data_IF_567576603314
#
_entry.id   IF_567576603314
#
_cell.length_a   1.000
_cell.length_b   1.000
_cell.length_c   1.000
_cell.angle_alpha   90.00
_cell.angle_beta   90.00
_cell.angle_gamma   90.00
#
_symmetry.space_group_name_H-M   'P 1'
#
loop_
_entity.id
_entity.type
_entity.pdbx_description
1 polymer ?
#
# COMPACT_ATOMS: atom_id res chain seq x y z
N UNK A 1 40.97 13.92 -28.52
CA UNK A 1 41.16 13.48 -26.96
C UNK A 1 40.28 13.15 -26.10
N UNK A 2 39.29 14.31 -25.67
CA UNK A 2 38.86 14.45 -24.61
C UNK A 2 37.26 13.44 -24.95
N UNK A 3 36.91 13.55 -26.43
CA UNK A 3 35.16 12.95 -26.64
C UNK A 3 35.52 11.12 -26.38
N UNK A 4 36.91 10.78 -27.01
CA UNK A 4 37.25 9.46 -26.94
C UNK A 4 37.25 8.51 -25.00
N UNK A 5 38.28 9.51 -24.82
CA UNK A 5 38.28 9.23 -23.10
C UNK A 5 37.09 8.91 -22.20
N UNK A 6 35.76 10.10 -23.04
CA UNK A 6 34.50 10.00 -22.33
C UNK A 6 34.06 8.39 -22.71
N UNK A 7 33.91 7.87 -24.16
CA UNK A 7 33.78 7.28 -24.69
C UNK A 7 34.36 5.99 -24.22
N UNK A 8 35.57 5.41 -23.37
CA UNK A 8 36.01 4.70 -22.76
C UNK A 8 35.53 4.79 -21.98
N UNK A 9 36.00 5.78 -21.10
CA UNK A 9 34.95 5.55 -20.02
C UNK A 9 33.53 5.43 -19.14
N UNK A 10 32.83 5.22 -20.25
CA UNK A 10 31.22 4.53 -20.34
C UNK A 10 31.21 3.07 -20.39
N UNK A 11 32.81 2.73 -21.33
CA UNK A 11 32.46 1.39 -21.74
C UNK A 11 33.04 0.88 -20.55
N UNK A 12 34.47 1.68 -20.14
CA UNK A 12 34.73 0.44 -18.77
C UNK A 12 33.66 0.42 -17.22
N UNK A 13 32.82 1.49 -17.26
CA UNK A 13 31.46 1.38 -16.29
C UNK A 13 30.58 0.59 -17.10
N UNK A 14 29.82 0.10 -17.80
CA UNK A 14 29.46 -1.20 -18.17
C UNK A 14 30.03 -2.17 -18.33
N UNK A 15 30.95 -2.56 -18.41
CA UNK A 15 32.10 -3.45 -18.27
C UNK A 15 32.11 -3.86 -16.78
N UNK A 16 32.50 -2.58 -15.78
CA UNK A 16 32.80 -2.84 -14.72
C UNK A 16 31.16 -3.30 -13.62
N UNK A 17 30.26 -2.59 -14.20
CA UNK A 17 28.87 -2.65 -13.41
C UNK A 17 28.20 -4.51 -14.01
N UNK A 18 28.87 -4.63 -15.03
CA UNK A 18 28.50 -6.31 -15.70
C UNK A 18 27.52 -6.16 -16.42
N UNK A 19 26.60 -4.84 -17.21
CA UNK A 19 25.85 -4.69 -18.06
C UNK A 19 26.12 -4.77 -18.84
N UNK A 20 27.56 -5.51 -19.81
CA UNK A 20 27.68 -5.68 -21.07
C UNK A 20 27.82 -7.44 -20.91
N UNK A 21 28.42 -7.79 -19.73
CA UNK A 21 28.15 -9.10 -19.59
C UNK A 21 26.21 -9.72 -19.87
N UNK A 22 25.93 -9.30 -18.83
CA UNK A 22 24.22 -9.07 -18.80
C UNK A 22 23.23 -9.20 -20.37
N UNK A 23 23.52 -8.23 -20.85
CA UNK A 23 22.95 -7.97 -22.65
C UNK A 23 23.62 -9.28 -23.03
N UNK A 24 24.83 -9.72 -23.18
CA UNK A 24 25.45 -10.59 -23.87
C UNK A 24 24.74 -11.72 -23.78
N UNK A 25 24.86 -12.24 -22.34
CA UNK A 25 23.47 -13.50 -21.95
C UNK A 25 22.27 -13.43 -21.90
N UNK A 26 21.54 -12.37 -22.48
CA UNK A 26 20.35 -12.29 -23.06
C UNK A 26 20.21 -12.37 -24.50
N UNK A 27 21.11 -11.88 -25.05
CA UNK A 27 21.10 -11.81 -26.82
C UNK A 27 21.50 -13.54 -27.01
N UNK A 28 22.34 -14.04 -26.20
CA UNK A 28 22.91 -15.50 -26.53
C UNK A 28 21.75 -16.41 -25.98
N UNK A 29 20.79 -16.37 -24.98
CA UNK A 29 19.99 -16.78 -24.99
C UNK A 29 18.62 -16.82 -26.00
N UNK A 30 18.66 -15.79 -26.68
CA UNK A 30 17.50 -15.17 -27.81
C UNK A 30 17.89 -15.96 -29.18
N UNK A 31 19.15 -15.98 -29.05
CA UNK A 31 20.16 -16.92 -30.50
C UNK A 31 19.72 -18.29 -30.31
N UNK A 32 20.06 -18.90 -28.97
CA UNK A 32 19.66 -20.36 -28.39
C UNK A 32 18.23 -20.76 -28.74
N UNK A 33 17.43 -19.66 -28.32
CA UNK A 33 16.10 -20.26 -28.77
C UNK A 33 15.93 -20.99 -29.72
N UNK A 34 15.42 -21.77 -29.93
CA UNK A 34 14.96 -23.34 -31.24
C UNK A 34 13.96 -22.43 -32.05
N UNK A 35 12.43 -22.12 -31.33
CA UNK A 35 11.84 -21.40 -31.84
C UNK A 35 11.58 -20.12 -31.08
N UNK A 36 11.72 -18.70 -32.18
CA UNK A 36 12.28 -17.47 -32.08
C UNK A 36 10.70 -16.99 -31.26
N UNK A 37 10.51 -16.39 -30.35
CA UNK A 37 9.51 -15.83 -29.65
C UNK A 37 8.97 -14.61 -30.55
N UNK A 38 7.47 -14.50 -30.28
CA UNK A 38 6.82 -13.89 -31.24
C UNK A 38 6.98 -12.30 -31.06
N UNK A 39 7.60 -11.68 -29.71
CA UNK A 39 8.40 -10.40 -29.56
C UNK A 39 9.48 -10.44 -28.56
N UNK A 40 10.19 -10.86 -29.71
CA UNK A 40 12.19 -10.20 -29.22
C UNK A 40 12.82 -9.45 -27.96
N UNK A 41 11.62 -8.25 -28.18
CA UNK A 41 11.95 -7.45 -27.13
C UNK A 41 11.21 -7.39 -25.56
N UNK A 42 9.91 -8.46 -25.64
CA UNK A 42 9.58 -8.48 -24.54
C UNK A 42 10.50 -9.80 -23.71
N UNK A 43 11.08 -10.76 -24.87
CA UNK A 43 11.83 -11.45 -24.07
C UNK A 43 13.27 -11.02 -23.43
N UNK A 44 13.75 -9.89 -24.09
CA UNK A 44 14.42 -8.81 -23.57
C UNK A 44 14.53 -8.56 -22.39
N UNK A 45 13.11 -8.03 -21.67
CA UNK A 45 12.66 -6.90 -21.20
C UNK A 45 12.52 -7.89 -19.98
N UNK A 46 12.20 -9.20 -19.93
CA UNK A 46 11.47 -10.31 -19.00
C UNK A 46 12.77 -11.02 -18.51
N UNK A 47 14.05 -11.12 -19.41
CA UNK A 47 15.46 -11.93 -18.90
C UNK A 47 16.14 -10.62 -18.44
N UNK A 48 16.08 -9.50 -18.53
CA UNK A 48 16.46 -8.47 -17.72
C UNK A 48 15.58 -8.25 -16.50
N UNK A 49 14.76 -9.16 -16.14
CA UNK A 49 14.23 -8.63 -14.69
C UNK A 49 12.79 -7.92 -14.97
N UNK A 50 12.70 -7.28 -16.59
CA UNK A 50 11.68 -6.59 -16.26
C UNK A 50 10.29 -7.24 -16.41
N UNK A 51 9.05 -6.49 -15.78
CA UNK A 51 7.41 -7.40 -15.81
C UNK A 51 7.19 -7.13 -17.39
N UNK A 52 6.29 -8.61 -17.34
CA UNK A 52 6.01 -8.43 -18.89
C UNK A 52 4.42 -7.69 -19.25
N UNK A 53 4.16 -6.83 -19.96
CA UNK A 53 3.16 -6.54 -20.19
C UNK A 53 1.91 -6.62 -19.03
N UNK A 54 1.46 -8.15 -19.03
CA UNK A 54 -0.19 -8.75 -18.71
C UNK A 54 0.39 -8.89 -17.11
N UNK A 55 1.76 -9.17 -16.64
CA UNK A 55 2.13 -8.52 -15.02
C UNK A 55 1.91 -7.28 -14.85
N UNK A 56 1.82 -6.47 -15.61
CA UNK A 56 2.49 -5.01 -14.94
C UNK A 56 0.76 -4.32 -15.52
N UNK A 57 -0.17 -4.91 -16.84
CA UNK A 57 -1.23 -4.85 -16.32
C UNK A 57 -1.99 -5.18 -15.25
N UNK A 58 -1.96 -6.78 -14.68
CA UNK A 58 -2.46 -6.98 -13.80
C UNK A 58 -1.92 -6.24 -12.24
N UNK A 59 -0.91 -6.19 -11.95
CA UNK A 59 -0.18 -4.97 -11.21
C UNK A 59 -1.46 -3.61 -11.14
N UNK A 60 -1.57 -2.91 -12.05
CA UNK A 60 -2.11 -1.97 -12.00
C UNK A 60 -3.92 -2.05 -11.88
N UNK A 61 -4.25 -3.39 -11.95
CA UNK A 61 -5.28 -3.60 -11.90
C UNK A 61 -5.59 -3.98 -10.02
N UNK A 62 -4.53 -4.86 -9.73
CA UNK A 62 -4.66 -4.76 -8.31
C UNK A 62 -4.21 -3.14 -7.62
N UNK A 63 -3.57 -2.41 -7.91
CA UNK A 63 -3.50 -1.01 -7.12
C UNK A 63 -4.64 -0.40 -7.29
N UNK A 64 -5.09 -0.61 -8.49
CA UNK A 64 -7.23 0.39 -8.66
C UNK A 64 -7.96 -0.11 -7.55
N UNK A 65 -8.08 -1.63 -7.72
CA UNK A 65 -8.98 -2.49 -7.09
C UNK A 65 -8.53 -2.00 -5.18
N UNK A 66 -7.47 -2.04 -4.81
CA UNK A 66 -6.91 -2.20 -3.95
C UNK A 66 -7.57 -0.68 -3.02
N UNK A 67 -7.00 0.15 -4.34
CA UNK A 67 -7.26 2.16 -3.70
C UNK A 67 -9.00 2.37 -3.70
N UNK A 68 -9.65 1.62 -4.12
CA UNK A 68 -11.02 1.74 -4.19
C UNK A 68 -11.40 0.95 -3.02
N UNK A 69 -11.25 -0.01 -2.31
CA UNK A 69 -11.27 -0.56 -1.02
C UNK A 69 -10.66 0.49 -0.16
N UNK A 70 -9.71 0.68 0.08
CA UNK A 70 -9.17 1.90 1.42
C UNK A 70 -10.23 3.36 0.97
N UNK A 71 -10.32 3.44 0.44
CA UNK A 71 -11.49 4.75 0.14
C UNK A 71 -12.42 4.08 0.57
N UNK A 72 -13.55 2.89 0.74
CA UNK A 72 -14.48 2.65 1.21
C UNK A 72 -14.33 1.85 2.36
N UNK A 73 -13.24 1.66 2.90
CA UNK A 73 -13.09 1.44 4.34
C UNK A 73 -13.36 2.97 5.01
N UNK A 74 -11.88 3.71 4.57
CA UNK A 74 -12.27 5.20 5.44
C UNK A 74 -13.38 5.75 5.61
N UNK A 75 -14.29 5.57 4.43
CA UNK A 75 -15.45 6.34 4.54
C UNK A 75 -16.43 5.54 5.30
N UNK A 76 -16.54 3.85 5.48
CA UNK A 76 -16.92 3.35 6.40
C UNK A 76 -16.88 3.94 7.85
N UNK A 77 -15.27 3.61 7.67
CA UNK A 77 -14.94 3.87 9.71
C UNK A 77 -15.09 5.63 9.72
N UNK A 78 -15.18 6.22 8.81
CA UNK A 78 -15.76 8.04 9.33
C UNK A 78 -16.61 7.64 9.70
N UNK A 79 -17.88 7.45 8.80
CA UNK A 79 -19.53 6.95 9.09
C UNK A 79 -19.71 6.19 10.79
N UNK A 80 -18.83 5.27 10.89
CA UNK A 80 -19.16 4.79 12.55
C UNK A 80 -18.69 5.66 13.39
N UNK A 81 -17.17 6.05 12.84
CA UNK A 81 -16.60 6.98 14.28
C UNK A 81 -18.18 8.06 14.26
N UNK A 82 -18.83 8.69 13.61
CA UNK A 82 -19.84 10.13 13.38
C UNK A 82 -20.89 9.47 14.51
N UNK A 83 -21.39 7.87 14.13
CA UNK A 83 -22.35 7.15 14.83
C UNK A 83 -22.11 6.93 16.27
N UNK A 84 -20.91 6.64 16.34
CA UNK A 84 -20.42 6.52 17.84
C UNK A 84 -20.12 7.82 18.86
N UNK A 85 -19.87 8.84 18.03
CA UNK A 85 -19.75 9.88 18.89
C UNK A 85 -21.42 10.46 19.24
N UNK A 86 -22.33 10.26 17.92
CA UNK A 86 -23.51 11.00 18.07
C UNK A 86 -24.13 9.97 19.67
N UNK A 87 -24.27 8.41 19.40
CA UNK A 87 -24.57 8.10 20.60
C UNK A 87 -24.25 7.92 21.70
N UNK A 88 -22.56 8.45 22.41
CA UNK A 88 -22.29 8.62 23.14
C UNK A 88 -23.06 10.09 23.81
N UNK A 89 -22.97 11.14 22.94
CA UNK A 89 -23.74 12.67 23.17
C UNK A 89 -25.16 12.45 23.01
N UNK A 90 -26.24 11.24 23.09
CA UNK A 90 -27.56 10.86 23.19
C UNK A 90 -27.81 10.51 25.03
N UNK A 91 -26.66 9.57 25.10
CA UNK A 91 -26.44 8.81 26.31
C UNK A 91 -25.85 9.17 27.55
N UNK A 92 -25.06 10.70 27.18
CA UNK A 92 -24.24 11.30 28.67
C UNK A 92 -26.11 12.30 28.85
N UNK A 93 -26.70 12.79 27.73
CA UNK A 93 -27.97 13.89 27.57
C UNK A 93 -29.01 12.59 28.34
N UNK A 94 -29.08 11.52 27.89
CA UNK A 94 -30.15 10.28 28.63
C UNK A 94 -29.91 10.01 29.92
N UNK A 95 -28.57 9.83 30.27
CA UNK A 95 -28.13 9.87 31.73
C UNK A 95 -28.17 11.32 32.64
N UNK A 96 -28.37 12.47 32.22
CA UNK A 96 -28.23 13.80 32.64
C UNK A 96 -29.60 14.36 32.93
N UNK A 97 -30.50 13.35 32.17
CA UNK A 97 -32.06 13.91 32.32
C UNK A 97 -32.37 12.65 33.43
N UNK A 98 -31.94 11.66 34.18
CA UNK A 98 -32.52 11.04 34.46
C UNK A 98 -31.93 10.97 35.81
N UNK A 99 -31.25 11.91 36.52
CA UNK A 99 -30.61 12.54 37.46
C UNK A 99 -31.67 13.71 38.37
N UNK A 100 -32.72 14.26 37.35
CA UNK A 100 -33.55 15.14 38.22
C UNK A 100 -35.16 14.57 38.35
N UNK A 101 -35.02 13.38 38.50
CA UNK A 101 -36.58 12.56 38.57
C UNK A 101 -36.85 11.98 40.35
N UNK A 102 -35.57 11.51 41.07
CA UNK A 102 -35.31 10.88 41.95
C UNK A 102 -35.32 12.05 42.92
N UNK A 103 -36.70 12.54 43.15
CA UNK A 103 -37.37 13.50 43.80
C UNK A 103 -37.50 12.85 45.41
N UNK A 104 -37.26 12.49 46.43
CA UNK A 104 -37.60 12.32 47.44
C UNK A 104 -38.44 10.48 48.14
N UNK A 105 -36.55 10.14 49.02
CA UNK A 105 -36.84 9.84 50.32
C UNK A 105 -35.57 9.71 50.87
N UNK A 106 -36.15 9.16 52.64
CA UNK A 106 -34.81 9.25 53.22
C UNK A 106 -33.81 8.68 53.50
N UNK A 107 -32.39 9.30 53.96
CA UNK A 107 -31.64 9.22 55.12
C UNK A 107 -30.82 8.14 54.71
N UNK A 108 -29.52 8.15 55.28
CA UNK A 108 -28.46 7.68 55.73
C UNK A 108 -27.28 6.33 55.32
N UNK A 109 -26.21 7.32 55.18
CA UNK A 109 -25.01 7.18 55.42
C UNK A 109 -24.47 5.92 54.62
N UNK A 110 -22.48 6.12 55.22
CA UNK A 110 -21.58 5.20 54.29
C UNK A 110 -20.98 4.95 53.25
N UNK A 111 -20.28 6.03 53.41
CA UNK A 111 -18.49 5.18 52.10
C UNK A 111 -18.60 4.09 51.40
N UNK A 112 -17.89 4.35 50.20
CA UNK A 112 -16.41 4.29 50.01
C UNK A 112 -16.31 4.13 48.87
N UNK A 113 -15.05 4.20 48.15
CA UNK A 113 -14.20 4.39 47.22
C UNK A 113 -14.86 3.10 45.67
N UNK A 114 -14.45 3.40 44.55
CA UNK A 114 -13.51 2.83 43.42
C UNK A 114 -13.77 3.00 42.31
N UNK A 115 -12.25 3.72 41.47
CA UNK A 115 -12.22 3.34 40.48
C UNK A 115 -12.88 3.68 39.06
N UNK A 116 -11.65 5.29 38.85
CA UNK A 116 -11.29 5.62 37.42
C UNK A 116 -11.88 4.66 36.48
N UNK A 117 -11.59 4.74 35.37
CA UNK A 117 -10.98 4.70 34.15
C UNK A 117 -11.46 6.36 33.04
#
# INVERSE_FOLDING_TARGET
>A
MEKEAKKEGFRKYLEASGVLDALTKVLVALYEQNDKPSSALEFVQQKLGGPSLSEYEKLQAELSELQIRYNELIKENQERCRELEELKHTQVEASANKELDVGNTHDEELNTDVVKC
#
